data_IF_512016179793
#
_entry.id   IF_512016179793
#
_cell.length_a   1.000
_cell.length_b   1.000
_cell.length_c   1.000
_cell.angle_alpha   90.00
_cell.angle_beta   90.00
_cell.angle_gamma   90.00
#
_symmetry.space_group_name_H-M   'P 1'
#
loop_
_entity.id
_entity.type
_entity.pdbx_description
1 polymer ?
#
# COMPACT_ATOMS: atom_id res chain seq x y z
N UNK A 1 -14.68 -53.70 37.18
CA UNK A 1 -14.36 -52.45 37.31
C UNK A 1 -13.16 -51.66 37.00
N UNK A 2 -12.42 -51.94 36.19
CA UNK A 2 -11.37 -51.75 35.45
C UNK A 2 -11.50 -51.08 33.95
N UNK A 3 -12.49 -51.18 33.36
CA UNK A 3 -13.31 -50.51 31.71
C UNK A 3 -14.43 -49.53 32.63
N UNK A 4 -14.60 -49.46 33.63
CA UNK A 4 -15.37 -47.73 34.16
C UNK A 4 -14.54 -47.06 34.55
N UNK A 5 -13.28 -46.93 35.06
CA UNK A 5 -12.20 -46.24 35.38
C UNK A 5 -11.61 -45.34 34.06
N UNK A 6 -11.00 -46.20 33.04
CA UNK A 6 -10.77 -45.66 31.98
C UNK A 6 -11.50 -45.01 31.27
N UNK A 7 -13.39 -44.64 31.13
CA UNK A 7 -14.02 -44.02 30.23
C UNK A 7 -14.39 -42.89 31.08
N UNK A 8 -13.97 -42.66 32.24
CA UNK A 8 -13.91 -41.70 33.51
C UNK A 8 -12.83 -40.78 33.28
N UNK A 9 -11.75 -41.32 32.56
CA UNK A 9 -10.60 -40.51 32.66
C UNK A 9 -10.36 -40.09 31.28
N UNK A 10 -10.68 -40.48 30.40
CA UNK A 10 -11.23 -39.95 29.20
C UNK A 10 -12.16 -38.53 28.71
N UNK A 11 -13.36 -39.22 29.79
CA UNK A 11 -14.17 -37.16 29.56
C UNK A 11 -13.57 -36.36 30.42
N UNK A 12 -12.74 -36.76 31.38
CA UNK A 12 -12.26 -35.63 32.25
C UNK A 12 -11.24 -34.78 31.40
N UNK A 13 -10.07 -35.83 30.37
CA UNK A 13 -9.55 -34.69 29.71
C UNK A 13 -10.14 -34.69 28.57
N UNK A 14 -11.45 -34.59 27.83
CA UNK A 14 -12.19 -34.01 27.33
C UNK A 14 -12.64 -32.46 27.63
N UNK A 15 -13.03 -32.81 28.66
CA UNK A 15 -13.48 -31.33 29.57
C UNK A 15 -12.80 -30.81 30.13
N UNK A 16 -11.44 -30.86 30.29
CA UNK A 16 -10.20 -30.18 29.79
C UNK A 16 -9.71 -28.89 29.27
N UNK A 17 -10.44 -29.59 27.71
CA UNK A 17 -9.92 -28.84 26.69
C UNK A 17 -10.92 -28.30 25.75
N UNK A 18 -12.02 -28.44 26.63
CA UNK A 18 -13.26 -27.30 26.23
C UNK A 18 -13.56 -25.91 27.14
N UNK A 19 -12.40 -25.80 28.30
CA UNK A 19 -12.29 -24.89 29.12
C UNK A 19 -10.88 -24.12 29.33
N UNK A 20 -10.18 -23.74 27.88
CA UNK A 20 -9.50 -22.87 27.26
C UNK A 20 -9.49 -22.08 25.74
N UNK A 21 -10.15 -21.34 25.64
CA UNK A 21 -10.57 -20.54 24.57
C UNK A 21 -11.87 -19.73 24.50
N UNK A 22 -12.17 -18.96 26.18
CA UNK A 22 -12.26 -17.78 25.21
C UNK A 22 -11.30 -17.02 23.95
N UNK A 23 -11.55 -16.57 23.48
CA UNK A 23 -10.86 -16.13 22.19
C UNK A 23 -11.62 -14.59 22.80
N UNK A 24 -10.86 -13.77 23.59
CA UNK A 24 -10.58 -12.57 23.98
C UNK A 24 -10.33 -11.74 22.39
N UNK A 25 -11.38 -11.34 21.65
CA UNK A 25 -11.60 -10.16 20.62
C UNK A 25 -10.51 -9.23 20.88
N UNK A 26 -9.41 -9.42 19.91
CA UNK A 26 -8.60 -8.56 20.55
C UNK A 26 -8.99 -7.21 20.19
N UNK A 27 -8.55 -6.43 20.95
CA UNK A 27 -9.09 -5.15 21.91
C UNK A 27 -8.58 -3.90 20.86
N UNK A 28 -8.97 -3.78 19.87
CA UNK A 28 -8.88 -2.79 18.37
C UNK A 28 -8.05 -1.74 19.21
N UNK A 29 -7.03 -0.93 19.34
CA UNK A 29 -6.43 0.44 19.60
C UNK A 29 -7.65 1.60 19.05
N UNK A 30 -7.40 2.52 19.98
CA UNK A 30 -7.86 3.89 19.77
C UNK A 30 -6.65 4.37 19.05
N UNK A 31 -7.32 5.53 18.44
CA UNK A 31 -6.03 5.90 17.99
C UNK A 31 -6.51 7.13 17.02
N UNK A 32 -5.48 8.67 16.88
CA UNK A 32 -5.71 10.27 16.93
C UNK A 32 -5.75 10.24 15.61
N UNK A 33 -6.70 11.14 14.85
CA UNK A 33 -6.32 11.96 13.52
C UNK A 33 -5.47 12.89 13.26
N UNK A 34 -4.64 13.31 12.79
CA UNK A 34 -3.78 14.12 12.40
C UNK A 34 -3.64 14.67 11.31
N UNK A 35 -3.72 16.29 11.08
CA UNK A 35 -3.60 16.99 9.84
C UNK A 35 -1.97 17.21 9.48
N UNK A 36 -1.51 16.67 8.79
CA UNK A 36 -0.16 17.04 8.02
C UNK A 36 -0.09 17.98 7.05
N UNK A 37 0.96 18.93 7.04
CA UNK A 37 1.30 19.67 6.02
C UNK A 37 3.08 19.00 5.66
N UNK A 38 2.99 18.65 4.44
CA UNK A 38 4.56 18.46 3.87
C UNK A 38 4.80 19.41 3.14
N UNK A 39 6.54 20.00 2.94
CA UNK A 39 7.09 20.55 2.35
C UNK A 39 8.00 20.09 1.35
N UNK A 40 7.53 19.79 0.11
CA UNK A 40 7.92 19.56 -1.07
C UNK A 40 8.46 20.56 -1.73
N UNK A 41 9.87 21.47 -2.31
CA UNK A 41 10.03 22.06 -2.92
C UNK A 41 9.72 23.63 -3.29
N UNK A 42 8.27 23.74 -1.96
CA UNK A 42 8.03 24.64 -1.93
C UNK A 42 6.40 24.73 -2.43
N UNK A 43 5.71 23.16 -2.92
CA UNK A 43 4.67 23.22 -2.38
C UNK A 43 3.71 22.16 -1.09
N UNK A 44 3.11 22.62 -1.11
CA UNK A 44 2.15 21.94 0.10
C UNK A 44 1.39 20.78 -0.15
N UNK A 45 1.67 19.73 0.24
CA UNK A 45 1.81 18.29 0.40
C UNK A 45 0.25 17.97 1.88
N UNK A 46 -0.53 18.17 1.28
CA UNK A 46 -1.63 17.48 2.58
C UNK A 46 -1.61 16.23 2.86
N UNK A 47 -1.81 16.38 3.88
CA UNK A 47 -2.02 14.44 4.29
C UNK A 47 -2.99 14.13 5.83
N UNK A 48 -3.46 13.10 6.43
CA UNK A 48 -3.54 12.42 7.32
C UNK A 48 -2.98 11.77 8.22
N UNK A 49 -2.15 11.74 9.49
CA UNK A 49 -1.84 10.78 10.08
C UNK A 49 -2.88 10.08 10.98
N UNK A 50 -3.02 8.44 10.94
CA UNK A 50 -3.53 7.95 12.02
C UNK A 50 -2.72 7.34 13.32
N UNK A 51 -2.76 7.96 14.53
CA UNK A 51 -1.61 7.75 15.16
C UNK A 51 -2.40 6.67 16.28
N UNK A 52 -1.63 5.35 16.38
CA UNK A 52 -2.38 4.63 17.45
C UNK A 52 -2.25 5.35 19.23
N UNK A 53 -3.05 5.32 19.74
CA UNK A 53 -3.40 5.61 21.53
C UNK A 53 -2.66 5.08 22.78
N UNK A 54 -1.67 5.42 23.47
CA UNK A 54 -1.94 4.54 24.39
C UNK A 54 -0.12 3.58 23.99
N UNK A 55 0.37 4.33 23.44
CA UNK A 55 1.70 3.37 22.82
C UNK A 55 2.83 3.80 23.43
N UNK A 56 3.60 3.09 24.00
CA UNK A 56 4.68 4.23 24.87
C UNK A 56 6.04 3.79 23.72
N UNK A 57 5.85 2.79 22.95
CA UNK A 57 6.80 2.81 22.38
C UNK A 57 7.04 2.91 20.58
N UNK A 58 7.97 3.02 20.18
CA UNK A 58 7.73 3.24 18.73
C UNK A 58 7.27 2.83 17.80
N UNK A 59 6.32 2.52 16.76
CA UNK A 59 5.30 2.41 16.32
C UNK A 59 5.98 2.16 14.30
N UNK A 60 5.64 0.54 14.02
CA UNK A 60 5.76 0.64 12.55
C UNK A 60 5.04 1.30 12.06
N UNK A 61 5.44 1.93 11.08
CA UNK A 61 4.08 3.14 9.99
C UNK A 61 4.08 2.40 8.48
N UNK A 62 2.89 2.85 8.01
CA UNK A 62 2.79 2.83 6.50
C UNK A 62 2.30 3.67 5.86
N UNK A 63 2.96 4.29 4.66
CA UNK A 63 2.73 5.51 4.23
C UNK A 63 1.55 4.66 3.18
N UNK A 64 0.60 5.60 3.01
CA UNK A 64 -0.32 4.97 1.56
C UNK A 64 -0.49 5.72 0.53
N UNK A 65 -0.43 5.59 -0.18
CA UNK A 65 -0.80 6.42 -1.81
C UNK A 65 -1.48 5.72 -2.69
N UNK A 66 -2.23 7.03 -3.11
CA UNK A 66 -3.79 6.56 -3.60
C UNK A 66 -3.71 6.03 -5.72
N UNK A 67 -4.47 6.32 -6.13
CA UNK A 67 -4.59 5.88 -7.41
C UNK A 67 -4.81 7.36 -8.52
N UNK A 68 -4.48 7.21 -9.41
CA UNK A 68 -4.78 8.52 -10.55
C UNK A 68 -6.08 9.00 -10.43
N UNK A 69 -5.83 10.71 -10.73
CA UNK A 69 -6.99 11.23 -10.69
C UNK A 69 -7.67 10.82 -8.97
N UNK A 70 -7.52 10.60 -8.19
CA UNK A 70 -7.93 10.31 -6.63
C UNK A 70 -7.32 11.13 -5.50
N UNK A 71 -7.73 11.30 -4.16
CA UNK A 71 -7.33 11.20 -3.51
C UNK A 71 -7.21 10.83 -1.94
N UNK A 72 -6.50 11.14 -0.88
CA UNK A 72 -6.25 10.29 0.25
C UNK A 72 -7.70 9.31 0.51
N UNK A 73 -8.53 10.23 0.27
CA UNK A 73 -10.18 9.84 1.00
C UNK A 73 -10.62 8.26 0.43
N UNK A 74 -9.15 7.82 -0.85
CA UNK A 74 -9.65 6.56 -1.68
C UNK A 74 -8.89 5.52 -0.19
N UNK A 75 -7.81 5.81 0.02
CA UNK A 75 -7.10 4.66 0.63
C UNK A 75 -7.26 5.05 2.37
N UNK A 76 -7.65 6.33 2.44
CA UNK A 76 -7.86 6.76 4.07
C UNK A 76 -8.17 5.19 4.98
N UNK A 77 -9.29 4.64 4.43
CA UNK A 77 -10.16 3.17 5.07
C UNK A 77 -9.37 2.40 5.46
N UNK A 78 -8.01 2.41 4.50
CA UNK A 78 -6.97 1.06 4.96
C UNK A 78 -5.71 2.00 6.56
N UNK A 79 -5.46 3.24 6.19
CA UNK A 79 -5.24 3.90 7.17
C UNK A 79 -5.79 3.48 8.38
N UNK A 80 -7.28 3.88 8.49
CA UNK A 80 -8.28 3.65 9.70
C UNK A 80 -8.11 2.35 9.99
N UNK A 81 -7.92 1.29 9.62
CA UNK A 81 -7.73 0.09 9.71
C UNK A 81 -6.65 -0.53 10.37
N UNK A 82 -5.38 -0.31 9.79
CA UNK A 82 -3.83 -0.23 10.10
C UNK A 82 -4.01 0.00 11.20
N UNK A 83 -4.52 1.72 11.83
CA UNK A 83 -4.47 2.04 13.01
C UNK A 83 -5.07 1.58 14.42
N UNK A 84 -5.83 0.79 14.05
CA UNK A 84 -6.20 0.02 14.96
C UNK A 84 -5.75 -1.60 15.44
N UNK A 85 -4.91 -1.43 14.21
CA UNK A 85 -3.64 -2.46 15.00
C UNK A 85 -2.20 -2.69 15.33
N UNK A 86 -1.99 -0.85 15.36
CA UNK A 86 -1.12 -0.72 16.07
C UNK A 86 -0.31 0.10 15.14
N UNK A 87 -0.63 0.17 14.09
CA UNK A 87 0.37 0.58 12.82
C UNK A 87 -0.12 2.17 12.50
N UNK A 88 1.48 3.37 13.10
CA UNK A 88 0.85 4.73 11.98
C UNK A 88 0.94 4.72 11.25
N UNK A 89 -0.17 5.24 10.29
CA UNK A 89 -0.17 5.59 8.81
C UNK A 89 -0.29 6.66 8.75
N UNK A 90 0.02 6.65 7.44
CA UNK A 90 -0.17 8.01 6.59
C UNK A 90 -0.96 8.42 5.17
N UNK A 91 -1.97 8.86 4.92
CA UNK A 91 -2.64 9.13 3.82
C UNK A 91 -2.25 10.27 3.33
N UNK A 92 -2.06 10.85 2.04
CA UNK A 92 -2.16 11.83 1.53
C UNK A 92 -2.16 11.79 0.29
N UNK A 93 -2.29 13.26 -0.50
CA UNK A 93 -2.47 13.70 -1.45
C UNK A 93 -1.40 14.26 -2.39
N UNK A 94 -1.27 13.54 -3.62
CA UNK A 94 -0.68 14.15 -4.54
C UNK A 94 -0.27 15.65 -4.73
N UNK A 95 0.67 16.04 -4.88
CA UNK A 95 0.71 17.08 -5.70
C UNK A 95 -0.21 17.58 -7.12
N UNK A 96 -1.32 17.92 -7.34
CA UNK A 96 -1.85 17.69 -9.10
C UNK A 96 -2.56 16.43 -8.55
N UNK A 97 -2.55 15.93 -7.72
CA UNK A 97 -3.00 13.99 -8.56
C UNK A 97 -4.37 13.81 -8.29
N UNK A 98 -5.44 14.86 -7.88
CA UNK A 98 -7.01 14.94 -8.37
C UNK A 98 -7.24 15.40 -8.05
N UNK A 99 -9.00 15.25 -8.38
CA UNK A 99 -10.06 16.23 -8.70
C UNK A 99 -10.16 16.31 -6.99
N UNK A 100 -10.34 17.31 -6.24
CA UNK A 100 -10.57 17.84 -4.65
C UNK A 100 -9.42 17.07 -3.99
N UNK A 101 -7.89 16.94 -4.74
CA UNK A 101 -6.93 17.30 -3.74
C UNK A 101 -6.84 18.66 -3.02
N UNK A 102 -6.24 18.61 -1.84
CA UNK A 102 -5.76 19.44 -0.92
C UNK A 102 -4.36 19.96 -0.96
N UNK A 103 -3.70 19.27 -1.25
CA UNK A 103 -2.23 19.46 -1.95
C UNK A 103 -2.16 20.47 -3.47
N UNK A 104 -1.09 21.16 -3.47
CA UNK A 104 -1.26 22.23 -4.40
C UNK A 104 -0.52 21.63 -5.96
N UNK A 105 -0.72 22.49 -6.77
CA UNK A 105 -0.27 21.76 -8.28
C UNK A 105 -1.56 21.80 -8.81
N UNK A 106 -1.07 21.28 -10.33
CA UNK A 106 -2.01 21.07 -11.44
C UNK A 106 -2.00 19.69 -12.18
N UNK A 107 -2.89 19.20 -12.35
CA UNK A 107 -3.09 17.74 -13.10
C UNK A 107 -2.30 17.53 -14.20
N UNK A 108 -2.09 18.61 -15.34
CA UNK A 108 -1.53 18.82 -15.71
C UNK A 108 0.46 18.63 -15.93
N UNK A 109 0.80 19.05 -14.75
CA UNK A 109 1.68 19.04 -14.06
C UNK A 109 2.54 17.70 -13.25
N UNK A 110 1.19 16.87 -13.10
CA UNK A 110 1.41 15.96 -12.19
C UNK A 110 1.99 14.87 -13.48
N UNK A 111 3.03 13.77 -12.85
CA UNK A 111 3.59 13.02 -13.21
C UNK A 111 3.72 11.32 -12.51
N UNK A 112 4.28 10.47 -12.81
CA UNK A 112 4.82 9.57 -11.57
C UNK A 112 6.04 9.70 -11.16
N UNK A 113 7.26 10.57 -11.64
CA UNK A 113 8.04 11.33 -11.11
C UNK A 113 7.75 12.04 -9.69
N UNK A 114 7.03 13.27 -9.89
CA UNK A 114 6.44 14.08 -9.26
C UNK A 114 5.96 13.35 -8.14
N UNK A 115 5.04 12.60 -8.03
CA UNK A 115 4.21 11.71 -7.29
C UNK A 115 5.01 10.65 -6.60
N UNK A 116 6.43 10.77 -7.09
CA UNK A 116 7.34 9.86 -6.08
C UNK A 116 8.07 10.88 -5.66
N UNK A 117 8.58 12.05 -6.15
CA UNK A 117 9.20 13.16 -5.18
C UNK A 117 8.08 13.60 -4.31
N UNK A 118 6.56 13.59 -4.18
CA UNK A 118 5.91 13.96 -3.10
C UNK A 118 6.21 12.79 -1.95
N UNK A 119 5.64 11.14 -2.47
CA UNK A 119 6.12 10.53 -1.60
C UNK A 119 7.48 10.40 -0.82
N UNK A 120 8.34 10.41 -1.49
CA UNK A 120 9.79 10.75 -0.44
C UNK A 120 9.70 11.64 0.08
N UNK A 121 8.97 13.05 -0.20
CA UNK A 121 8.64 14.20 0.81
C UNK A 121 8.15 13.90 2.20
N UNK A 122 7.12 12.61 1.74
CA UNK A 122 6.13 12.49 3.30
C UNK A 122 7.22 10.98 3.51
N UNK A 123 7.77 10.39 2.94
CA UNK A 123 8.85 9.44 3.88
C UNK A 123 10.13 10.24 4.56
N UNK A 124 10.31 10.92 4.41
CA UNK A 124 11.30 12.16 5.10
C UNK A 124 10.86 12.52 6.51
N UNK A 125 9.93 13.61 6.39
CA UNK A 125 8.46 14.19 6.78
C UNK A 125 8.55 13.30 8.35
N UNK A 126 7.63 11.76 7.95
CA UNK A 126 7.55 10.93 8.66
C UNK A 126 8.71 10.02 9.71
N UNK A 127 9.45 9.47 8.88
CA UNK A 127 11.26 9.53 9.86
C UNK A 127 11.88 10.49 10.91
N UNK A 128 10.68 11.86 11.30
CA UNK A 128 11.43 13.04 12.06
C UNK A 128 10.44 12.49 13.17
N UNK A 129 9.40 11.98 13.15
CA UNK A 129 8.79 11.68 13.98
C UNK A 129 9.33 10.62 15.21
N UNK A 130 8.64 11.65 16.17
CA UNK A 130 9.87 10.89 17.49
C UNK A 130 8.97 9.04 18.09
N UNK A 131 7.77 8.87 17.50
CA UNK A 131 6.91 7.91 17.59
C UNK A 131 7.00 6.65 16.23
N UNK A 132 7.88 7.23 15.65
CA UNK A 132 7.71 5.94 14.42
C UNK A 132 9.33 5.08 14.59
N UNK A 133 9.14 4.27 14.17
CA UNK A 133 10.39 2.97 13.78
C UNK A 133 10.58 3.15 13.02
N UNK A 134 11.98 3.95 12.36
CA UNK A 134 12.26 3.94 11.00
C UNK A 134 13.01 2.36 10.66
N UNK A 135 12.89 1.93 11.69
CA UNK A 135 13.07 0.23 10.66
C UNK A 135 12.34 -0.57 10.42
N UNK A 136 11.43 0.00 10.50
CA UNK A 136 9.93 -0.89 10.31
C UNK A 136 8.59 0.08 9.87
N UNK A 137 9.46 0.66 8.23
CA UNK A 137 8.76 1.86 7.29
C UNK A 137 8.19 0.81 6.13
N UNK A 138 6.98 0.72 6.07
CA UNK A 138 6.21 0.37 4.73
C UNK A 138 5.71 1.12 4.00
N UNK A 139 5.83 0.96 2.41
CA UNK A 139 5.04 2.21 2.12
C UNK A 139 3.85 0.82 1.10
N UNK A 140 2.97 1.20 1.21
CA UNK A 140 1.13 0.88 0.49
C UNK A 140 1.24 1.98 -0.82
N UNK A 141 0.83 0.88 -2.15
CA UNK A 141 0.30 1.76 -2.89
C UNK A 141 -1.10 1.32 -3.69
N UNK A 142 -2.09 1.75 -4.34
CA UNK A 142 -3.42 1.35 -4.88
C UNK A 142 -2.60 1.68 -6.21
N UNK A 143 -2.87 1.01 -7.28
CA UNK A 143 -3.47 1.44 -8.87
C UNK A 143 -1.97 2.06 -9.41
N UNK A 144 -1.75 3.49 -9.69
CA UNK A 144 -0.70 4.47 -10.03
C UNK A 144 -0.33 4.57 -8.83
N UNK A 145 -0.46 4.58 -7.35
CA UNK A 145 0.01 4.38 -6.36
C UNK A 145 1.22 3.51 -6.32
N UNK A 146 0.32 2.27 -6.90
CA UNK A 146 1.48 0.91 -6.63
C UNK A 146 2.67 1.04 -7.34
N UNK A 147 2.72 2.15 -8.85
CA UNK A 147 3.54 1.82 -9.19
C UNK A 147 4.15 2.95 -8.62
N UNK A 148 4.27 4.30 -8.40
CA UNK A 148 4.82 5.11 -7.79
C UNK A 148 5.79 4.23 -6.42
N UNK A 149 4.83 3.82 -5.95
CA UNK A 149 5.20 3.13 -4.83
C UNK A 149 6.60 1.81 -5.22
N UNK A 150 6.47 1.17 -5.95
CA UNK A 150 7.29 0.32 -6.70
C UNK A 150 8.81 1.43 -7.29
N UNK A 151 8.49 2.71 -7.67
CA UNK A 151 9.38 3.39 -7.80
C UNK A 151 10.37 3.80 -6.58
N UNK A 152 9.60 4.46 -6.12
CA UNK A 152 10.55 4.57 -4.64
C UNK A 152 11.06 4.16 -3.66
N UNK A 153 10.23 3.20 -3.31
CA UNK A 153 11.17 1.65 -2.87
C UNK A 153 12.62 1.30 -3.71
N UNK A 154 12.14 0.70 -4.69
CA UNK A 154 13.81 0.85 -5.23
C UNK A 154 14.80 1.66 -5.19
N UNK A 155 14.79 3.20 -5.16
CA UNK A 155 15.37 4.10 -4.92
C UNK A 155 16.07 4.10 -3.38
N UNK A 156 14.78 3.60 -2.33
CA UNK A 156 14.95 3.61 -0.70
C UNK A 156 15.03 2.46 -0.15
N UNK A 157 15.32 1.15 -0.91
CA UNK A 157 15.47 0.13 -0.51
C UNK A 157 16.25 -0.42 1.08
N UNK A 158 16.96 0.55 1.31
CA UNK A 158 17.29 0.30 2.54
C UNK A 158 16.54 1.01 3.77
N UNK A 159 15.83 1.83 3.45
CA UNK A 159 14.84 2.52 4.13
C UNK A 159 13.72 1.79 4.45
N UNK A 160 13.02 1.00 3.32
CA UNK A 160 11.86 0.38 3.33
C UNK A 160 12.00 -0.54 3.68
N UNK A 161 10.88 -1.34 4.15
CA UNK A 161 10.98 -2.82 5.24
C UNK A 161 10.19 -3.77 3.77
N UNK A 162 9.17 -3.46 3.81
CA UNK A 162 8.38 -3.95 2.69
C UNK A 162 7.19 -3.07 2.09
N UNK A 163 6.93 -3.69 0.92
CA UNK A 163 5.93 -2.81 0.07
C UNK A 163 4.69 -4.07 0.14
N UNK A 164 3.22 -3.20 -0.19
CA UNK A 164 1.91 -3.71 -0.55
C UNK A 164 1.58 -2.61 -1.48
N UNK A 165 1.70 -3.59 -2.52
CA UNK A 165 0.84 -3.14 -4.01
C UNK A 165 -0.73 -3.86 -4.04
N UNK A 166 -1.31 -2.92 -4.52
CA UNK A 166 -2.98 -3.49 -4.88
C UNK A 166 -2.75 -2.86 -6.07
N UNK A 167 -3.45 -3.85 -6.85
CA UNK A 167 -3.93 -4.13 -8.24
C UNK A 167 -3.12 -2.66 -8.71
N UNK A 168 -1.35 -2.84 -8.55
CA UNK A 168 -0.36 -1.98 -8.90
C UNK A 168 -0.94 -1.68 -10.69
N UNK A 169 -0.82 -0.15 -11.31
CA UNK A 169 -0.91 0.36 -12.39
C UNK A 169 0.13 0.02 -13.54
N UNK A 170 0.82 -0.96 -13.40
CA UNK A 170 2.20 -1.43 -13.79
C UNK A 170 1.99 -1.47 -16.03
N UNK A 171 0.37 -1.76 -16.01
CA UNK A 171 -0.11 -1.46 -17.49
C UNK A 171 0.38 -0.32 -18.18
N UNK A 172 0.56 0.94 -17.10
CA UNK A 172 0.67 1.85 -18.14
C UNK A 172 2.13 2.15 -18.70
N UNK A 173 3.14 1.88 -18.62
CA UNK A 173 4.34 1.36 -18.98
C UNK A 173 4.43 1.12 -20.41
N UNK A 174 3.45 -0.11 -20.66
CA UNK A 174 3.02 -0.65 -21.56
C UNK A 174 2.65 -0.23 -22.39
N UNK A 175 0.82 0.55 -21.74
CA UNK A 175 0.31 1.52 -22.70
C UNK A 175 0.71 2.97 -22.80
N UNK A 176 1.65 3.61 -22.38
CA UNK A 176 2.67 4.50 -22.74
C UNK A 176 3.07 4.41 -24.53
N UNK A 177 3.75 3.16 -24.28
CA UNK A 177 4.83 3.01 -25.49
C UNK A 177 3.47 2.63 -26.44
N UNK A 178 2.68 1.78 -25.95
CA UNK A 178 1.23 1.46 -27.39
C UNK A 178 0.98 2.85 -28.15
N UNK A 179 0.74 3.66 -27.05
CA UNK A 179 0.22 5.39 -27.82
C UNK A 179 1.04 5.90 -28.31
N UNK A 180 2.24 5.85 -28.41
CA UNK A 180 3.24 6.57 -28.73
C UNK A 180 4.70 5.70 -29.23
N UNK A 181 5.00 6.33 -30.33
CA UNK A 181 6.21 5.53 -31.18
C UNK A 181 7.48 6.22 -30.36
N UNK A 182 7.31 7.56 -29.86
CA UNK A 182 8.92 8.09 -29.34
C UNK A 182 8.15 9.40 -28.21
N UNK A 183 9.09 9.32 -27.29
CA UNK A 183 8.79 11.22 -26.59
C UNK A 183 8.84 11.82 -26.96
N UNK A 184 9.13 11.88 -28.58
CA UNK A 184 9.20 13.47 -29.41
C UNK A 184 7.76 13.10 -30.14
N UNK A 185 6.84 12.36 -29.95
CA UNK A 185 5.43 11.79 -30.68
C UNK A 185 4.58 12.47 -29.74
N UNK A 186 4.91 12.46 -28.22
CA UNK A 186 3.87 12.59 -27.36
C UNK A 186 3.51 14.33 -27.42
N UNK A 187 2.38 13.87 -27.37
CA UNK A 187 1.39 15.51 -27.82
C UNK A 187 1.40 16.63 -26.41
N UNK A 188 1.62 18.00 -26.26
CA UNK A 188 1.26 19.05 -25.58
C UNK A 188 0.50 18.13 -23.97
N UNK A 189 -0.48 17.84 -24.67
CA UNK A 189 -1.75 17.09 -23.19
C UNK A 189 -2.23 15.85 -24.36
N UNK A 190 -2.64 14.85 -23.42
CA UNK A 190 -3.39 13.44 -23.74
C UNK A 190 -4.21 13.35 -22.61
N UNK A 191 -5.19 12.27 -23.30
CA UNK A 191 -6.22 11.88 -22.24
C UNK A 191 -6.19 10.47 -21.86
N UNK A 192 -5.97 10.09 -20.75
CA UNK A 192 -5.92 8.83 -20.09
C UNK A 192 -7.45 8.51 -19.21
N UNK A 193 -7.81 7.69 -19.63
CA UNK A 193 -9.10 6.98 -18.24
C UNK A 193 -10.15 8.67 -18.27
N UNK A 194 -10.42 8.91 -19.53
CA UNK A 194 -11.10 10.51 -19.19
C UNK A 194 -10.71 11.86 -18.57
N UNK A 195 -9.40 11.61 -17.81
CA UNK A 195 -8.53 13.00 -17.74
C UNK A 195 -7.58 13.31 -18.37
N UNK A 196 -7.63 14.24 -18.38
CA UNK A 196 -6.47 15.26 -19.55
C UNK A 196 -5.16 15.30 -18.98
N UNK A 197 -4.27 14.93 -19.43
CA UNK A 197 -2.67 14.55 -18.78
C UNK A 197 -1.86 15.71 -19.71
N UNK A 198 -1.06 15.87 -18.79
CA UNK A 198 0.12 17.24 -19.82
C UNK A 198 0.85 15.95 -20.53
N UNK A 199 2.11 16.54 -21.24
CA UNK A 199 2.77 16.24 -22.07
C UNK A 199 3.95 15.12 -20.66
N UNK A 200 4.84 15.95 -19.59
CA UNK A 200 5.14 15.53 -18.72
C UNK A 200 5.15 13.75 -18.06
N UNK A 201 3.33 13.77 -17.60
CA UNK A 201 2.96 12.21 -17.39
C UNK A 201 3.25 11.10 -18.61
N UNK A 202 2.89 11.53 -19.52
CA UNK A 202 3.88 10.10 -20.50
C UNK A 202 5.39 10.09 -20.69
N UNK A 203 5.93 11.44 -20.87
CA UNK A 203 7.28 11.40 -21.07
C UNK A 203 7.75 10.60 -19.81
N UNK A 204 7.52 11.10 -18.62
CA UNK A 204 8.45 10.63 -17.47
C UNK A 204 7.80 9.19 -17.29
N UNK A 205 7.04 8.68 -17.88
CA UNK A 205 6.79 7.07 -17.56
C UNK A 205 7.59 6.58 -18.67
N UNK A 206 8.30 7.26 -19.74
CA UNK A 206 9.15 6.04 -20.74
C UNK A 206 9.72 5.35 -20.68
N UNK A 207 10.68 5.99 -18.96
CA UNK A 207 11.96 5.03 -18.94
C UNK A 207 11.63 4.15 -17.52
N UNK A 208 10.33 3.97 -17.44
CA UNK A 208 10.36 3.30 -16.05
C UNK A 208 9.91 2.06 -15.75
N UNK A 209 10.71 1.56 -16.43
CA UNK A 209 10.11 -0.03 -16.58
C UNK A 209 9.95 -0.79 -15.08
N UNK A 210 8.63 -1.32 -14.21
CA UNK A 210 8.26 -1.31 -13.10
C UNK A 210 9.00 -2.69 -12.52
N UNK A 211 8.77 -3.66 -13.37
CA UNK A 211 9.83 -4.68 -12.81
C UNK A 211 11.04 -4.81 -12.63
N UNK A 212 11.95 -3.80 -13.33
CA UNK A 212 12.97 -3.69 -13.09
C UNK A 212 13.57 -3.21 -11.69
N UNK A 213 12.64 -2.16 -11.46
CA UNK A 213 12.24 -1.39 -10.06
C UNK A 213 12.14 -1.92 -8.91
N UNK A 214 11.27 -3.63 -9.37
CA UNK A 214 11.16 -4.34 -8.04
C UNK A 214 11.92 -5.58 -8.25
N UNK A 215 13.09 -5.51 -8.86
CA UNK A 215 14.26 -6.61 -8.92
C UNK A 215 15.30 -5.84 -7.85
N UNK A 216 15.53 -4.48 -8.74
CA UNK A 216 16.37 -3.75 -8.03
C UNK A 216 16.50 -3.68 -6.27
N UNK A 217 14.63 -3.54 -6.20
CA UNK A 217 14.10 -3.51 -4.42
C UNK A 217 14.29 -5.01 -3.97
N UNK A 218 14.32 -5.77 -4.48
CA UNK A 218 14.83 -7.18 -3.73
C UNK A 218 14.30 -7.35 -2.65
N UNK A 219 13.57 -6.58 -1.71
CA UNK A 219 12.98 -7.08 -0.64
C UNK A 219 11.36 -7.97 -0.51
N UNK A 220 10.79 -7.94 0.29
CA UNK A 220 9.64 -8.79 0.93
C UNK A 220 8.10 -7.81 0.61
N UNK A 221 7.45 -8.47 -0.76
CA UNK A 221 6.48 -7.50 -1.56
C UNK A 221 4.91 -8.55 -1.49
N UNK A 222 4.15 -7.73 -0.61
CA UNK A 222 2.67 -8.28 -0.90
C UNK A 222 2.23 -7.54 -2.02
N UNK A 223 1.43 -8.82 -2.92
CA UNK A 223 0.64 -7.97 -3.86
C UNK A 223 -1.03 -8.59 -4.04
N UNK A 224 -1.42 -7.78 -3.68
CA UNK A 224 -3.14 -8.26 -4.28
C UNK A 224 -3.77 -7.85 -5.60
N UNK A 225 -4.34 -8.39 -6.41
CA UNK A 225 -5.41 -7.98 -7.44
C UNK A 225 -6.49 -8.72 -7.90
N UNK A 226 -7.52 -8.58 -8.22
CA UNK A 226 -8.83 -8.56 -8.40
C UNK A 226 -8.76 -9.98 -10.05
N UNK A 227 -9.25 -10.90 -9.70
CA UNK A 227 -9.10 -11.72 -11.33
C UNK A 227 -10.15 -10.90 -12.18
N UNK A 228 -11.22 -9.77 -11.86
CA UNK A 228 -11.82 -9.02 -12.93
C UNK A 228 -11.68 -7.77 -12.53
N UNK A 229 -10.25 -6.92 -12.50
CA UNK A 229 -10.07 -5.89 -13.10
C UNK A 229 -10.46 -5.51 -14.78
N UNK A 230 -10.84 -4.66 -14.64
CA UNK A 230 -11.40 -3.64 -15.91
C UNK A 230 -10.55 -2.77 -16.46
N UNK A 231 -9.46 -2.45 -15.38
CA UNK A 231 -8.92 -1.61 -15.59
C UNK A 231 -7.04 -1.84 -15.96
N UNK A 232 -6.74 -2.72 -14.99
CA UNK A 232 -5.40 -3.06 -15.12
C UNK A 232 -5.76 -4.46 -15.14
N UNK A 233 -5.04 -5.07 -16.36
CA UNK A 233 -5.63 -6.22 -16.62
C UNK A 233 -4.26 -7.41 -15.64
N UNK A 234 -4.77 -8.62 -14.62
CA UNK A 234 -4.10 -9.26 -13.64
C UNK A 234 -2.61 -9.57 -14.18
N UNK A 235 -3.08 -10.02 -15.58
CA UNK A 235 -1.87 -10.57 -15.94
C UNK A 235 -0.18 -9.74 -15.83
N UNK A 236 -0.37 -8.56 -15.64
CA UNK A 236 0.81 -7.52 -15.15
C UNK A 236 1.18 -8.08 -13.54
N UNK A 237 0.55 -8.34 -12.65
CA UNK A 237 0.69 -9.32 -11.56
C UNK A 237 1.19 -10.50 -11.49
N UNK A 238 0.27 -11.48 -11.89
CA UNK A 238 1.12 -12.23 -12.53
C UNK A 238 2.71 -12.52 -13.08
N UNK A 239 3.09 -11.66 -14.06
CA UNK A 239 4.58 -11.26 -14.85
C UNK A 239 5.16 -10.72 -13.16
N UNK A 240 4.70 -10.39 -11.96
CA UNK A 240 5.15 -9.33 -10.87
C UNK A 240 5.47 -10.70 -10.33
N UNK A 241 4.75 -11.35 -9.81
CA UNK A 241 4.92 -12.77 -8.84
C UNK A 241 5.89 -14.05 -9.46
N UNK A 242 5.89 -13.95 -10.99
CA UNK A 242 6.73 -14.97 -11.53
C UNK A 242 8.10 -14.08 -11.92
N UNK A 243 8.39 -12.92 -11.84
CA UNK A 243 9.68 -12.69 -11.81
C UNK A 243 10.19 -12.45 -10.85
N UNK A 244 9.66 -11.94 -9.54
CA UNK A 244 9.81 -11.76 -8.36
C UNK A 244 10.26 -12.91 -7.36
N UNK A 245 11.35 -12.90 -6.70
CA UNK A 245 10.85 -14.01 -6.03
C UNK A 245 10.23 -14.12 -4.71
N UNK A 246 10.83 -12.93 -4.37
CA UNK A 246 9.88 -12.55 -2.63
C UNK A 246 8.75 -11.68 -2.61
N UNK A 247 7.78 -12.59 -3.47
CA UNK A 247 6.22 -12.05 -3.81
C UNK A 247 4.98 -12.96 -2.88
N UNK A 248 4.32 -12.64 -1.75
CA UNK A 248 3.25 -13.16 -1.61
C UNK A 248 1.91 -12.51 -2.01
N UNK A 249 1.64 -13.25 -2.95
CA UNK A 249 0.80 -12.92 -3.84
C UNK A 249 -0.75 -13.90 -3.78
N UNK A 250 -1.90 -12.30 -3.73
CA UNK A 250 -3.18 -13.06 -3.36
C UNK A 250 -3.94 -12.26 -4.55
N UNK A 251 -4.91 -13.25 -5.39
CA UNK A 251 -6.21 -12.85 -6.32
C UNK A 251 -7.34 -13.18 -5.12
N UNK A 252 -7.58 -12.40 -5.77
CA UNK A 252 -8.94 -11.75 -4.78
C UNK A 252 -10.24 -12.18 -6.22
N UNK A 253 -10.72 -13.21 -6.49
CA UNK A 253 -11.91 -13.62 -6.94
C UNK A 253 -13.21 -13.07 -7.15
N UNK A 254 -13.58 -12.83 -8.23
CA UNK A 254 -14.53 -11.80 -9.02
C UNK A 254 -14.10 -10.57 -8.53
N UNK A 255 -13.34 -9.77 -8.07
CA UNK A 255 -13.41 -8.36 -7.47
C UNK A 255 -12.69 -7.58 -8.81
N UNK A 256 -13.15 -6.65 -9.21
CA UNK A 256 -12.64 -5.00 -10.21
C UNK A 256 -11.53 -4.21 -9.48
N UNK A 257 -11.52 -3.63 -9.97
CA UNK A 257 -10.34 -2.72 -9.96
C UNK A 257 -11.12 -1.84 -8.70
N UNK A 258 -10.72 -1.18 -7.66
CA UNK A 258 -10.45 -1.05 -6.39
C UNK A 258 -11.90 -1.47 -5.55
N UNK A 259 -11.27 -1.55 -4.04
CA UNK A 259 -11.87 -2.94 -3.53
C UNK A 259 -12.61 -2.17 -2.28
N UNK A 260 -14.34 -2.63 -2.19
CA UNK A 260 -15.29 -1.80 -1.68
C UNK A 260 -15.91 -3.55 -0.67
N UNK A 261 -16.87 -3.10 0.62
CA UNK A 261 -17.28 -4.20 1.09
C UNK A 261 -16.49 -5.25 1.53
N UNK A 262 -16.74 -6.60 1.38
CA UNK A 262 -16.04 -7.51 1.61
C UNK A 262 -14.71 -7.71 1.25
N UNK A 263 -14.80 -7.50 -0.57
CA UNK A 263 -12.86 -7.53 -1.02
C UNK A 263 -11.84 -6.41 0.02
N UNK A 264 -11.97 -5.60 -0.15
CA UNK A 264 -11.90 -4.18 1.28
C UNK A 264 -11.28 -5.21 2.21
N UNK A 265 -12.55 -6.01 3.28
CA UNK A 265 -12.08 -6.38 4.48
C UNK A 265 -11.01 -7.41 4.38
N UNK A 266 -11.76 -8.16 3.16
CA UNK A 266 -10.22 -9.43 2.86
C UNK A 266 -8.54 -8.81 2.52
N UNK A 267 -8.67 -7.85 1.33
CA UNK A 267 -7.59 -7.12 1.95
C UNK A 267 -7.00 -6.89 2.96
N UNK A 268 -7.40 -5.71 3.64
CA UNK A 268 -7.20 -5.50 4.70
C UNK A 268 -6.16 -6.75 5.85
N UNK A 269 -7.19 -7.90 5.57
CA UNK A 269 -6.85 -9.04 6.73
C UNK A 269 -5.34 -9.48 6.03
N UNK A 270 -4.83 -9.58 4.37
CA UNK A 270 -4.03 -9.95 3.96
C UNK A 270 -3.04 -8.93 4.18
N UNK A 271 -2.97 -7.76 4.72
CA UNK A 271 -2.40 -6.96 4.37
C UNK A 271 -1.97 -7.17 6.13
N UNK A 272 -2.80 -7.03 6.98
CA UNK A 272 -2.75 -7.45 8.44
C UNK A 272 -1.78 -8.74 8.54
N UNK A 273 -1.94 -9.46 8.11
CA UNK A 273 -1.41 -10.75 8.10
C UNK A 273 0.51 -10.66 7.62
N UNK A 274 0.20 -10.02 6.67
CA UNK A 274 2.17 -9.61 5.95
C UNK A 274 2.92 -8.86 6.93
N UNK A 275 2.32 -7.78 7.24
CA UNK A 275 3.01 -6.84 8.19
C UNK A 275 3.14 -7.50 9.39
N UNK A 276 2.33 -8.27 10.26
CA UNK A 276 2.42 -8.91 11.50
C UNK A 276 3.61 -9.92 11.04
N UNK A 277 3.42 -10.88 9.67
CA UNK A 277 4.94 -11.56 9.77
C UNK A 277 6.12 -11.03 9.66
N UNK A 278 6.10 -9.86 9.24
CA UNK A 278 7.60 -9.05 9.07
C UNK A 278 7.68 -8.42 9.90
N UNK A 279 6.84 -7.70 11.25
CA UNK A 279 7.10 -7.45 12.84
C UNK A 279 7.83 -9.07 12.92
N UNK A 280 7.27 -9.63 13.46
CA UNK A 280 7.86 -10.87 13.92
C UNK A 280 9.00 -11.34 13.29
N UNK A 281 9.40 -11.51 12.06
CA UNK A 281 10.76 -11.81 11.39
C UNK A 281 11.88 -10.60 12.29
N UNK A 282 11.51 -9.41 12.37
CA UNK A 282 12.67 -8.09 12.96
C UNK A 282 13.12 -8.37 14.57
N UNK A 283 12.12 -9.37 15.50
CA UNK A 283 12.44 -9.45 16.70
C UNK A 283 13.52 -11.15 16.68
N UNK A 284 13.56 -11.29 15.82
CA UNK A 284 14.89 -12.68 15.43
C UNK A 284 15.86 -12.06 14.72
#
# INVERSE_FOLDING_TARGET
MKRALIVALEMALLAALCACGSVEGERKLKYETREIHVDRDGMDLYGVAHVPSGVEEKMPTVIISHELGATLDRVKGYGEALAKEGYVTVCFDFCGGGWGSRSDGELLDMSVLTEKADLEAVLEEVKQWDFVDTDSIYLMGNSQGGFVTALTASEHREEIRAVILIYPAFSIYDDVHGMFGSPDEIPETHSLLGLRLGNRYFVDIWEQEPYERMKEYGKNILLIHGDRDSIVPISYSDKLAETIDRVEYHVLRGADHGYLGTDFELAVSYILNFLNAEQAAAQE
#
